data_IF_781466917244
#
_entry.id   IF_781466917244
#
_cell.length_a   1.000
_cell.length_b   1.000
_cell.length_c   1.000
_cell.angle_alpha   90.00
_cell.angle_beta   90.00
_cell.angle_gamma   90.00
#
_symmetry.space_group_name_H-M   'P 1'
#
loop_
_entity.id
_entity.type
_entity.pdbx_description
1 polymer ?
#
# COMPACT_ATOMS: atom_id res chain seq x y z
N UNK A 1 -13.20 -7.29 -65.85
CA UNK A 1 -12.65 -8.28 -64.84
C UNK A 1 -12.12 -7.31 -63.70
N UNK A 2 -13.59 -7.63 -62.99
CA UNK A 2 -13.75 -7.09 -61.42
C UNK A 2 -12.70 -8.12 -60.47
N UNK A 3 -11.54 -6.99 -60.13
CA UNK A 3 -10.46 -7.57 -58.97
C UNK A 3 -11.33 -7.51 -57.60
N UNK A 4 -12.13 -8.77 -56.81
CA UNK A 4 -12.67 -9.00 -55.34
C UNK A 4 -11.27 -8.80 -54.51
N UNK A 5 -11.31 -7.70 -53.66
CA UNK A 5 -10.44 -7.03 -52.82
C UNK A 5 -10.23 -7.90 -51.59
N UNK A 6 -10.34 -8.92 -51.09
CA UNK A 6 -10.30 -9.85 -50.13
C UNK A 6 -9.52 -8.61 -48.90
N UNK A 7 -10.30 -8.01 -47.86
CA UNK A 7 -10.03 -7.59 -46.72
C UNK A 7 -9.75 -8.60 -45.49
N UNK A 8 -8.75 -9.41 -45.06
CA UNK A 8 -8.80 -10.14 -44.16
C UNK A 8 -8.12 -9.29 -43.03
N UNK A 9 -9.91 -9.35 -42.15
CA UNK A 9 -9.83 -8.78 -40.85
C UNK A 9 -8.90 -9.91 -39.65
N UNK A 10 -7.83 -9.28 -39.16
CA UNK A 10 -7.24 -10.25 -38.26
C UNK A 10 -7.48 -9.79 -37.09
N UNK A 11 -8.63 -10.23 -36.13
CA UNK A 11 -9.04 -10.68 -35.11
C UNK A 11 -8.25 -10.36 -34.02
N UNK A 12 -7.01 -9.60 -33.25
CA UNK A 12 -6.10 -10.04 -32.65
C UNK A 12 -6.87 -9.82 -30.89
N UNK A 13 -6.89 -10.74 -30.61
CA UNK A 13 -7.53 -11.40 -29.43
C UNK A 13 -6.76 -10.75 -28.31
N UNK A 14 -7.08 -9.42 -27.60
CA UNK A 14 -5.99 -9.53 -26.71
C UNK A 14 -6.54 -10.73 -24.95
N UNK A 15 -5.54 -11.43 -25.03
CA UNK A 15 -5.38 -12.15 -23.83
C UNK A 15 -5.44 -11.24 -22.60
N UNK A 16 -6.85 -10.91 -21.69
CA UNK A 16 -6.01 -9.84 -20.72
C UNK A 16 -5.82 -11.29 -19.86
N UNK A 17 -4.86 -11.15 -19.36
CA UNK A 17 -4.07 -12.13 -18.31
C UNK A 17 -4.69 -11.10 -17.39
N UNK A 18 -5.71 -11.54 -16.28
CA UNK A 18 -6.32 -11.59 -14.94
C UNK A 18 -5.21 -11.52 -13.73
N UNK A 19 -4.54 -10.56 -13.43
CA UNK A 19 -3.58 -10.69 -12.43
C UNK A 19 -4.18 -11.33 -11.54
N UNK A 20 -3.64 -12.29 -10.72
CA UNK A 20 -3.93 -12.93 -9.44
C UNK A 20 -4.15 -12.50 -8.22
N UNK A 21 -4.80 -12.21 -7.84
CA UNK A 21 -4.88 -11.52 -6.28
C UNK A 21 -4.33 -12.54 -5.09
N UNK A 22 -2.99 -11.99 -4.32
CA UNK A 22 -2.65 -12.92 -3.73
C UNK A 22 -1.12 -12.29 -2.96
N UNK A 23 -0.48 -12.89 -2.08
CA UNK A 23 0.01 -12.24 -0.77
C UNK A 23 1.17 -12.44 -1.37
N UNK A 24 1.57 -12.99 -2.53
CA UNK A 24 3.15 -13.00 -2.96
C UNK A 24 4.02 -11.91 -3.80
N UNK A 25 5.31 -11.99 -3.84
CA UNK A 25 5.74 -10.90 -4.36
C UNK A 25 5.29 -11.00 -5.87
N UNK A 26 4.48 -10.42 -7.02
CA UNK A 26 4.30 -10.19 -8.21
C UNK A 26 2.61 -10.44 -8.21
N UNK A 27 2.16 -10.77 -7.02
CA UNK A 27 0.37 -10.85 -6.57
C UNK A 27 0.18 -9.41 -7.06
N UNK A 28 -0.86 -9.15 -7.33
CA UNK A 28 -1.96 -8.17 -6.95
C UNK A 28 -2.64 -8.53 -5.55
N UNK A 29 -2.27 -7.10 -5.30
CA UNK A 29 -2.50 -7.18 -3.54
C UNK A 29 -3.92 -7.01 -3.10
N UNK A 30 -4.66 -7.56 -2.12
CA UNK A 30 -6.21 -7.72 -1.63
C UNK A 30 -6.35 -6.02 -1.48
N UNK A 31 -7.70 -5.72 -1.43
CA UNK A 31 -8.31 -4.32 -1.70
C UNK A 31 -8.46 -3.80 -0.37
N UNK A 32 -8.41 -2.87 0.32
CA UNK A 32 -8.53 -2.36 1.16
C UNK A 32 -8.86 -0.95 1.13
N UNK A 33 -10.85 -0.92 2.40
CA UNK A 33 -11.38 0.04 2.26
C UNK A 33 -11.88 0.06 3.78
N UNK A 34 -11.82 0.98 4.41
CA UNK A 34 -11.91 1.42 5.72
C UNK A 34 -11.61 2.97 6.78
N UNK A 35 -12.40 2.99 7.35
CA UNK A 35 -12.84 4.65 7.49
C UNK A 35 -11.34 5.10 8.13
N UNK A 36 -11.10 6.26 7.95
CA UNK A 36 -10.00 7.46 8.83
C UNK A 36 -10.67 7.73 9.85
N UNK A 37 -9.89 8.55 10.82
CA UNK A 37 -10.66 9.21 12.03
C UNK A 37 -11.32 9.91 12.05
N UNK A 38 -12.18 10.34 10.35
CA UNK A 38 -12.86 11.19 10.81
C UNK A 38 -14.72 10.42 10.04
N UNK A 39 -14.09 9.24 10.07
CA UNK A 39 -15.38 8.54 9.35
C UNK A 39 -15.45 8.49 7.69
N UNK A 40 -14.43 8.72 7.36
CA UNK A 40 -14.59 8.67 5.48
C UNK A 40 -13.96 7.62 5.27
N UNK A 41 -14.75 6.41 3.69
CA UNK A 41 -13.79 5.57 3.71
C UNK A 41 -12.65 5.90 2.61
N UNK A 42 -11.43 5.36 3.10
CA UNK A 42 -10.63 5.31 2.05
C UNK A 42 -10.07 4.31 1.85
N UNK A 43 -9.43 4.11 -0.09
CA UNK A 43 -9.63 2.82 -0.41
C UNK A 43 -8.12 2.61 -0.88
N UNK A 44 -7.05 1.34 -0.67
CA UNK A 44 -6.25 1.29 -1.16
C UNK A 44 -5.91 1.67 -2.90
N UNK A 45 -7.06 1.55 -3.79
CA UNK A 45 -7.00 1.78 -5.07
C UNK A 45 -7.16 3.09 -5.53
N UNK A 46 -7.60 3.99 -4.59
CA UNK A 46 -7.17 5.59 -4.85
C UNK A 46 -6.04 5.87 -4.60
N UNK A 47 -4.71 5.50 -4.74
CA UNK A 47 -3.37 5.18 -4.48
C UNK A 47 -2.87 4.83 -5.62
N UNK A 48 -3.48 4.20 -6.99
CA UNK A 48 -2.84 4.47 -7.85
C UNK A 48 -2.20 4.86 -8.92
N UNK A 49 -0.97 4.43 -9.03
CA UNK A 49 -0.12 5.20 -9.54
C UNK A 49 1.12 5.62 -9.17
N UNK A 50 1.00 5.38 -7.50
CA UNK A 50 1.65 5.66 -7.06
C UNK A 50 2.56 4.05 -6.15
N UNK A 51 3.72 4.85 -5.48
CA UNK A 51 4.40 3.50 -4.45
C UNK A 51 4.06 3.65 -3.63
N UNK A 52 3.32 2.20 -2.91
CA UNK A 52 2.69 2.60 -1.53
C UNK A 52 3.11 1.73 -0.66
N UNK A 53 3.32 2.60 0.63
CA UNK A 53 3.66 1.17 1.70
C UNK A 53 2.35 0.67 2.61
N UNK A 54 1.76 -0.44 2.27
CA UNK A 54 0.33 -0.72 3.35
C UNK A 54 1.39 -1.17 4.51
N UNK A 55 0.95 -0.28 5.80
CA UNK A 55 1.78 -0.67 6.83
C UNK A 55 0.40 -0.74 8.16
N UNK A 56 0.84 -2.28 8.55
CA UNK A 56 -0.01 -2.76 10.02
C UNK A 56 0.97 -2.61 11.26
N UNK A 57 -0.38 -1.87 11.90
CA UNK A 57 0.85 -1.15 13.07
C UNK A 57 -0.81 -1.02 14.40
N UNK A 58 -0.63 -0.59 15.35
CA UNK A 58 -0.94 0.24 16.58
C UNK A 58 -0.75 1.16 17.53
N UNK A 59 -1.48 2.02 18.19
CA UNK A 59 -0.90 2.43 19.00
C UNK A 59 -0.26 2.26 20.77
N UNK A 60 -0.71 0.90 20.92
CA UNK A 60 -0.04 -0.06 21.49
C UNK A 60 0.84 -0.70 21.29
N UNK A 61 1.80 -0.99 20.08
CA UNK A 61 2.80 -1.50 19.74
C UNK A 61 4.03 -0.71 20.00
N UNK A 62 4.44 -1.03 20.74
CA UNK A 62 5.62 -0.57 21.23
C UNK A 62 6.92 -0.33 20.30
N UNK A 63 7.29 -1.51 19.50
CA UNK A 63 7.87 -1.76 18.29
C UNK A 63 7.44 -1.31 17.00
N UNK A 64 6.18 -0.52 17.02
CA UNK A 64 5.69 0.00 16.06
C UNK A 64 5.71 1.14 15.58
N UNK A 65 5.78 1.94 17.20
CA UNK A 65 6.05 3.22 17.52
C UNK A 65 7.52 3.50 17.63
N UNK A 66 8.02 2.55 17.52
CA UNK A 66 9.48 2.69 17.46
C UNK A 66 10.11 2.87 15.93
N UNK A 67 9.63 2.11 15.46
CA UNK A 67 9.76 1.95 13.90
C UNK A 67 9.22 3.48 12.90
N UNK A 68 7.72 4.04 13.77
CA UNK A 68 6.97 5.43 12.97
C UNK A 68 7.84 6.17 12.62
N UNK A 69 9.28 6.87 13.53
CA UNK A 69 10.43 7.81 12.51
C UNK A 69 10.69 7.46 11.51
N UNK A 70 10.93 6.29 11.49
CA UNK A 70 11.71 5.46 10.22
C UNK A 70 11.06 5.71 8.76
N UNK A 71 9.01 5.24 8.80
CA UNK A 71 8.33 5.23 7.92
C UNK A 71 8.25 6.95 7.82
N UNK A 72 7.93 8.07 8.94
CA UNK A 72 7.98 9.77 9.20
C UNK A 72 9.17 10.10 7.59
N UNK A 73 10.43 9.80 8.24
CA UNK A 73 11.36 10.16 7.12
C UNK A 73 11.75 9.69 5.69
N UNK A 74 11.02 8.26 5.84
CA UNK A 74 10.76 7.69 4.33
C UNK A 74 9.70 8.50 3.66
N UNK A 75 8.63 8.83 4.33
CA UNK A 75 7.64 9.43 3.39
C UNK A 75 7.70 11.05 2.82
N UNK A 76 8.91 11.67 4.09
CA UNK A 76 9.31 13.06 3.48
C UNK A 76 10.44 13.37 3.00
N UNK A 77 11.08 11.77 2.58
CA UNK A 77 12.09 11.68 1.84
C UNK A 77 11.98 11.65 0.10
N UNK A 78 10.45 10.75 0.26
CA UNK A 78 10.03 10.03 -1.17
C UNK A 78 8.52 10.53 -1.64
N UNK A 79 7.86 11.53 -0.50
CA UNK A 79 6.31 11.32 -1.10
C UNK A 79 6.16 12.17 -2.42
N UNK A 80 7.31 13.02 -2.61
CA UNK A 80 7.18 13.80 -4.03
C UNK A 80 8.60 12.99 -5.57
N UNK A 81 9.03 12.03 -5.17
CA UNK A 81 9.80 11.48 -5.91
C UNK A 81 8.92 10.54 -7.61
N UNK A 82 9.68 10.51 -8.31
CA UNK A 82 9.46 9.54 -9.31
C UNK A 82 9.72 8.22 -9.40
N UNK A 83 9.56 7.36 -9.16
CA UNK A 83 9.86 5.77 -9.12
C UNK A 83 9.74 5.18 -10.65
N UNK A 84 10.44 4.39 -10.94
CA UNK A 84 10.72 3.49 -11.82
C UNK A 84 8.90 2.46 -12.52
N UNK A 85 8.40 2.28 -11.08
CA UNK A 85 7.03 1.61 -10.99
C UNK A 85 6.31 2.51 -10.05
N UNK A 86 6.02 4.07 -10.29
CA UNK A 86 5.10 4.76 -9.39
C UNK A 86 5.43 6.69 -9.37
N UNK A 87 4.87 7.23 -9.31
CA UNK A 87 5.22 8.34 -9.56
C UNK A 87 3.97 9.14 -7.89
N UNK A 88 5.54 9.26 -7.14
CA UNK A 88 5.19 10.02 -5.57
C UNK A 88 5.16 8.33 -4.64
N UNK A 89 5.47 8.32 -3.57
CA UNK A 89 5.51 7.66 -2.23
C UNK A 89 4.24 7.73 -1.36
N UNK A 90 3.14 6.83 -1.09
CA UNK A 90 2.32 6.90 -0.06
C UNK A 90 2.30 5.91 1.12
N UNK A 91 1.74 6.46 2.00
CA UNK A 91 1.67 5.15 3.17
C UNK A 91 0.23 5.01 3.90
N UNK A 92 -0.11 3.56 3.39
CA UNK A 92 -1.49 3.14 3.39
C UNK A 92 -1.50 2.38 4.49
N UNK A 93 -2.12 3.52 6.23
CA UNK A 93 -1.71 2.68 7.72
C UNK A 93 -2.76 2.35 7.95
N UNK A 94 -2.93 0.48 8.08
CA UNK A 94 -4.31 0.25 8.76
C UNK A 94 -3.79 -0.37 10.72
N UNK A 95 -4.35 0.36 11.32
CA UNK A 95 -4.54 0.24 12.62
C UNK A 95 -4.99 -0.87 13.13
N UNK A 96 -4.42 -1.61 14.15
CA UNK A 96 -5.05 -2.44 14.78
C UNK A 96 -5.74 -2.18 16.03
N UNK A 97 -5.86 -0.55 16.34
CA UNK A 97 -6.34 -0.36 17.12
C UNK A 97 -8.15 -0.75 17.98
N UNK A 98 -8.18 -0.85 19.23
CA UNK A 98 -9.61 -0.87 19.13
C UNK A 98 -10.11 -0.04 19.65
N UNK A 99 -9.70 1.29 20.00
CA UNK A 99 -10.08 2.72 20.65
C UNK A 99 -9.56 3.75 19.63
N UNK A 100 -10.13 4.24 18.85
CA UNK A 100 -9.89 5.74 18.30
C UNK A 100 -9.65 6.52 18.56
N UNK A 101 -9.64 7.25 20.06
CA UNK A 101 -9.00 8.22 20.57
C UNK A 101 -7.38 7.50 21.13
N UNK A 102 -7.59 6.34 21.15
CA UNK A 102 -5.96 6.07 21.39
C UNK A 102 -5.01 5.85 20.18
N UNK A 103 -6.26 5.45 18.76
CA UNK A 103 -5.37 5.59 17.10
C UNK A 103 -5.42 6.97 17.28
N UNK A 104 -5.65 7.98 17.15
CA UNK A 104 -6.11 9.58 16.83
C UNK A 104 -4.50 9.90 17.74
N UNK A 105 -4.72 9.43 18.84
CA UNK A 105 -3.62 10.60 19.66
C UNK A 105 -2.16 9.71 19.67
N UNK A 106 -1.74 8.25 19.26
CA UNK A 106 -0.73 7.85 18.59
C UNK A 106 -0.19 8.54 17.43
N UNK A 107 -1.16 8.72 16.05
CA UNK A 107 -0.82 9.24 14.62
C UNK A 107 0.20 11.04 15.16
N UNK A 108 -0.93 11.87 16.26
CA UNK A 108 -0.54 13.15 16.44
C UNK A 108 0.74 12.57 17.03
N UNK A 109 1.18 11.91 18.05
CA UNK A 109 2.19 12.24 19.03
C UNK A 109 3.72 11.90 17.83
N UNK A 110 3.29 10.38 17.25
CA UNK A 110 3.83 10.31 16.19
C UNK A 110 4.26 11.07 15.06
N UNK A 111 3.96 12.25 14.74
CA UNK A 111 3.70 13.00 13.64
C UNK A 111 3.68 12.10 12.08
N UNK A 112 2.93 11.14 12.25
CA UNK A 112 2.19 10.51 11.10
C UNK A 112 1.31 11.21 10.01
N UNK A 113 2.13 11.98 9.50
CA UNK A 113 1.48 13.75 8.03
C UNK A 113 0.97 12.97 7.15
N UNK A 114 0.85 11.79 6.74
CA UNK A 114 -0.04 11.17 5.33
C UNK A 114 -1.40 11.18 5.57
N UNK A 115 -1.93 11.17 4.74
CA UNK A 115 -3.49 10.77 4.71
C UNK A 115 -4.20 9.68 5.06
N UNK A 116 -3.85 8.62 4.49
CA UNK A 116 -4.38 7.25 4.56
C UNK A 116 -4.06 6.24 5.85
N UNK A 117 -4.73 7.34 7.11
CA UNK A 117 -4.65 6.39 8.41
C UNK A 117 -6.45 5.31 8.49
N UNK A 118 -6.13 4.42 8.34
CA UNK A 118 -7.27 3.70 8.55
C UNK A 118 -7.56 2.47 9.55
N UNK A 119 -9.01 2.50 10.16
CA UNK A 119 -8.89 1.37 10.97
C UNK A 119 -10.45 0.73 10.70
N UNK A 120 -10.45 -0.18 11.07
CA UNK A 120 -11.88 -1.09 11.24
C UNK A 120 -12.52 -1.44 12.83
N UNK A 121 -11.28 -0.87 13.87
CA UNK A 121 -11.04 -0.91 14.95
C UNK A 121 -11.32 -2.66 15.92
N UNK A 122 -10.72 -3.15 14.96
CA UNK A 122 -10.97 -4.75 14.69
C UNK A 122 -10.17 -5.25 15.54
N UNK A 123 -9.29 -4.86 16.47
CA UNK A 123 -7.91 -5.04 16.58
C UNK A 123 -7.18 -6.93 16.14
N UNK A 124 -6.83 -7.96 16.61
CA UNK A 124 -6.47 -8.78 16.37
C UNK A 124 -7.22 -9.17 15.23
N UNK A 125 -8.92 -9.26 15.57
CA UNK A 125 -10.05 -9.59 14.72
C UNK A 125 -10.14 -8.42 13.40
N UNK A 126 -9.63 -7.82 13.22
CA UNK A 126 -9.33 -6.88 11.78
C UNK A 126 -9.63 -7.26 10.74
N UNK A 127 -10.71 -7.38 9.82
CA UNK A 127 -10.73 -7.92 8.15
C UNK A 127 -9.45 -7.79 7.54
N UNK A 128 -8.76 -6.56 7.99
CA UNK A 128 -7.53 -6.32 6.98
C UNK A 128 -6.34 -6.37 7.27
N UNK A 129 -6.66 -7.17 8.51
CA UNK A 129 -5.16 -8.10 8.83
C UNK A 129 -5.24 -8.89 8.49
N UNK A 130 -6.51 -9.68 8.63
CA UNK A 130 -6.78 -11.03 8.04
C UNK A 130 -6.46 -11.44 6.62
N UNK A 131 -7.24 -10.31 5.88
CA UNK A 131 -6.76 -10.39 4.51
C UNK A 131 -5.17 -10.62 4.04
N UNK A 132 -4.22 -9.96 4.43
CA UNK A 132 -2.77 -9.92 4.97
C UNK A 132 -2.19 -11.04 5.55
N UNK A 133 -3.45 -11.42 5.96
CA UNK A 133 -2.49 -12.84 6.87
C UNK A 133 -1.64 -12.32 8.05
N UNK A 134 -1.44 -11.34 8.60
CA UNK A 134 -0.86 -10.55 9.72
C UNK A 134 -0.99 -11.04 11.06
N UNK A 135 0.44 -11.70 11.83
CA UNK A 135 0.18 -12.47 12.44
C UNK A 135 1.03 -11.89 13.71
N UNK A 136 2.00 -10.59 13.32
CA UNK A 136 2.72 -9.79 14.02
C UNK A 136 2.62 -8.57 13.36
N UNK A 137 2.70 -7.63 14.31
CA UNK A 137 3.48 -6.09 13.71
C UNK A 137 4.68 -5.54 14.95
N UNK A 138 5.08 -4.40 14.20
CA UNK A 138 4.78 -3.99 12.65
C UNK A 138 5.15 -4.96 11.56
N UNK A 139 4.40 -4.56 11.08
CA UNK A 139 4.36 -5.76 9.56
C UNK A 139 4.18 -4.80 8.14
N UNK A 140 4.59 -4.74 7.12
CA UNK A 140 3.88 -4.15 5.94
C UNK A 140 4.25 -4.91 4.36
N UNK A 141 3.90 -4.23 3.67
CA UNK A 141 3.63 -4.73 1.90
C UNK A 141 4.20 -2.92 1.52
N UNK A 142 5.02 -3.11 0.35
CA UNK A 142 4.95 -2.74 -0.63
C UNK A 142 4.15 -2.70 -1.96
N UNK A 143 3.24 -2.34 -2.71
CA UNK A 143 2.67 -1.78 -3.98
C UNK A 143 3.72 -0.93 -4.86
N UNK A 144 3.64 -1.27 -5.93
CA UNK A 144 3.68 -0.45 -6.69
C UNK A 144 2.34 -0.07 -7.76
N UNK A 145 2.66 1.17 -8.56
CA UNK A 145 1.67 1.84 -9.33
C UNK A 145 0.85 1.27 -9.73
N UNK A 146 0.59 -0.03 -10.14
CA UNK A 146 -0.51 -0.66 -10.55
C UNK A 146 -0.87 -1.89 -9.40
N UNK A 147 -0.70 -2.04 -8.11
CA UNK A 147 -1.14 -2.52 -7.00
C UNK A 147 -0.48 -3.62 -6.81
N UNK A 148 0.92 -4.09 -7.87
CA UNK A 148 1.48 -4.85 -7.40
C UNK A 148 2.39 -5.08 -6.18
N UNK A 149 2.50 -6.42 -5.61
CA UNK A 149 3.16 -6.47 -4.90
C UNK A 149 4.64 -6.72 -4.76
N UNK A 150 5.80 -5.77 -4.54
CA UNK A 150 7.39 -5.63 -4.83
C UNK A 150 7.99 -6.02 -3.70
N UNK A 151 7.47 -5.70 -2.33
CA UNK A 151 8.22 -6.10 -1.32
C UNK A 151 7.44 -6.32 -0.08
N UNK A 152 8.10 -7.13 1.03
CA UNK A 152 7.23 -7.13 2.64
C UNK A 152 8.25 -7.21 3.42
N UNK A 153 7.43 -6.57 4.11
CA UNK A 153 8.80 -6.72 5.96
C UNK A 153 9.88 -5.60 6.05
N UNK A 154 9.62 -4.70 5.08
CA UNK A 154 10.90 -3.79 5.25
C UNK A 154 11.08 -2.68 6.34
N UNK A 155 11.67 -2.88 7.12
CA UNK A 155 11.96 -1.76 7.89
C UNK A 155 13.27 -0.95 8.01
N UNK A 156 13.00 0.33 8.76
CA UNK A 156 14.52 0.99 9.23
C UNK A 156 15.28 1.36 7.21
N UNK A 157 16.32 1.25 7.68
CA UNK A 157 17.41 1.15 6.41
C UNK A 157 17.08 1.01 5.21
N UNK A 158 16.05 -0.60 5.80
CA UNK A 158 15.73 -1.75 4.27
C UNK A 158 14.60 -1.02 4.03
N UNK A 159 13.81 -0.20 4.35
CA UNK A 159 12.71 0.59 3.36
C UNK A 159 13.41 1.60 2.90
N UNK A 160 14.36 2.39 3.22
CA UNK A 160 14.63 3.92 2.58
C UNK A 160 15.34 2.90 1.44
N UNK A 161 16.74 1.76 1.90
CA UNK A 161 17.51 1.55 0.77
C UNK A 161 16.87 1.29 -0.40
N UNK A 162 15.76 0.18 -0.06
CA UNK A 162 14.13 0.00 -1.66
C UNK A 162 13.69 0.97 -1.87
N UNK A 163 13.29 2.14 -1.53
CA UNK A 163 12.87 2.80 -1.65
C UNK A 163 13.86 3.98 -2.98
N UNK A 164 15.48 4.17 -2.50
CA UNK A 164 16.12 4.65 -3.43
C UNK A 164 16.85 4.25 -4.24
N UNK A 165 17.17 2.60 -4.42
CA UNK A 165 17.49 1.86 -5.33
C UNK A 165 15.74 1.85 -6.57
N UNK A 166 14.77 2.08 -6.37
CA UNK A 166 13.38 1.87 -7.10
C UNK A 166 13.12 3.37 -7.81
N UNK A 167 13.86 4.46 -7.06
CA UNK A 167 14.11 5.88 -8.43
C UNK A 167 13.92 6.01 -9.46
N UNK A 168 13.40 6.33 -10.08
CA UNK A 168 13.76 6.55 -11.63
C UNK A 168 14.79 7.84 -11.63
N UNK A 169 16.01 7.38 -12.38
CA UNK A 169 16.96 7.82 -12.96
C UNK A 169 16.60 9.09 -13.84
#
# INVERSE_FOLDING_TARGET
MKKLLLLTFSLLTFLSFSQKVGLNIGDKAPELAYENPKGEVLKLSELKGKMVLIDFWASWCGPCRKENPNVVSAYMNFFDKNFTHGNGFEVYSLSLDTKQNAWVKAINNDKLFWEYHVSDLGGWKSEGSSKYQIRSIPSNVVIDKTGIIVAKNLKGKALHKFLNENLKK
#
